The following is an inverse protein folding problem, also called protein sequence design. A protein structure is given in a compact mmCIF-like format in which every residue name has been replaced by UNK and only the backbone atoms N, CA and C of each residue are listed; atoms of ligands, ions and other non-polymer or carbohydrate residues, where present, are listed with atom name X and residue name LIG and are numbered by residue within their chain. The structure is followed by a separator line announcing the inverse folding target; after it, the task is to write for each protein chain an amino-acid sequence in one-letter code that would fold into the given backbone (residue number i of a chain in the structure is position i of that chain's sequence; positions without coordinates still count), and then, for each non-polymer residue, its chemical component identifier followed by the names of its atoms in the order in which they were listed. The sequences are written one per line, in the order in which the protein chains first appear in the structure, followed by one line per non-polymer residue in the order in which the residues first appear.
data_IF_206620784167
#
_entry.id   IF_206620784167
#
_cell.length_a   1.000
_cell.length_b   1.000
_cell.length_c   1.000
_cell.angle_alpha   90.00
_cell.angle_beta   90.00
_cell.angle_gamma   90.00
#
_symmetry.space_group_name_H-M   'P 1'
#
loop_
_entity.id
_entity.type
_entity.pdbx_description
1 polymer ?
#
# COMPACT_ATOMS: atom_id res chain seq x y z
N UNK A 1 20.02 -30.84 -16.25
CA UNK A 1 18.54 -30.37 -16.70
C UNK A 1 18.34 -28.88 -15.89
N UNK A 2 18.58 -27.44 -16.30
CA UNK A 2 18.60 -26.65 -15.52
C UNK A 2 17.18 -26.17 -15.12
N UNK A 3 16.54 -26.63 -14.02
CA UNK A 3 15.20 -25.60 -13.79
C UNK A 3 14.76 -24.36 -14.01
N UNK A 4 13.78 -23.83 -14.79
CA UNK A 4 13.26 -22.62 -14.96
C UNK A 4 13.23 -22.10 -13.34
N UNK A 5 14.55 -21.21 -13.31
CA UNK A 5 13.54 -20.46 -11.72
C UNK A 5 12.47 -19.84 -12.28
N UNK A 6 11.46 -20.03 -10.79
CA UNK A 6 10.33 -19.00 -11.19
C UNK A 6 10.42 -17.93 -11.39
N UNK A 7 10.55 -17.06 -12.41
CA UNK A 7 10.36 -15.73 -13.03
C UNK A 7 9.83 -14.62 -11.61
N UNK A 8 10.73 -14.36 -10.81
CA UNK A 8 10.49 -13.67 -9.71
C UNK A 8 9.36 -12.72 -10.41
N UNK A 9 8.07 -13.29 -9.37
CA UNK A 9 6.66 -13.01 -9.96
C UNK A 9 6.77 -11.36 -9.43
N UNK A 10 6.68 -10.12 -9.75
CA UNK A 10 6.54 -8.89 -9.74
C UNK A 10 5.50 -8.41 -8.55
N UNK A 11 4.47 -9.43 -8.79
CA UNK A 11 3.28 -9.35 -7.97
C UNK A 11 3.59 -10.42 -6.66
N UNK A 12 4.95 -10.74 -6.51
CA UNK A 12 4.92 -11.25 -4.60
C UNK A 12 4.71 -10.38 -3.53
N UNK A 13 3.22 -10.17 -3.14
CA UNK A 13 3.38 -10.30 -1.72
C UNK A 13 4.11 -10.43 -0.22
N UNK A 14 4.91 -9.34 0.22
CA UNK A 14 5.43 -10.34 1.37
C UNK A 14 4.57 -9.52 2.57
N UNK A 15 4.83 -10.50 3.48
CA UNK A 15 4.67 -10.08 4.78
C UNK A 15 5.20 -9.34 5.96
N UNK A 16 5.64 -7.79 5.00
CA UNK A 16 6.30 -6.79 5.72
C UNK A 16 6.14 -5.32 5.18
N UNK A 17 6.41 -4.48 5.92
CA UNK A 17 5.84 -3.68 5.78
C UNK A 17 6.28 -2.90 3.96
N UNK A 18 7.63 -2.57 3.82
CA UNK A 18 8.47 -2.22 2.65
C UNK A 18 7.24 -2.91 1.46
N UNK A 19 6.92 -4.10 1.48
CA UNK A 19 5.50 -4.89 0.24
C UNK A 19 4.41 -3.82 0.97
N UNK A 20 3.84 -3.68 1.51
CA UNK A 20 3.29 -3.11 2.20
C UNK A 20 2.86 -1.66 1.54
N UNK A 21 4.45 -0.88 1.49
CA UNK A 21 4.31 0.30 1.40
C UNK A 21 4.23 0.46 -0.01
N UNK A 22 5.03 -0.62 -1.02
CA UNK A 22 4.57 0.02 -2.26
C UNK A 22 3.14 -0.18 -3.21
N UNK A 23 2.57 -1.16 -2.37
CA UNK A 23 0.74 -1.23 -2.49
C UNK A 23 0.25 -0.14 -2.23
N UNK A 24 0.50 0.09 -0.69
CA UNK A 24 -0.20 1.83 -0.62
C UNK A 24 0.21 3.05 -1.71
N UNK A 25 1.39 3.02 -1.61
CA UNK A 25 2.35 4.11 -2.68
C UNK A 25 1.34 3.84 -3.88
N UNK A 26 1.29 2.96 -4.67
CA UNK A 26 0.56 2.54 -5.78
C UNK A 26 -1.35 2.51 -5.54
N UNK A 27 -1.94 2.15 -4.94
CA UNK A 27 -3.16 2.44 -4.16
C UNK A 27 -3.66 3.88 -4.19
N UNK A 28 -2.41 4.59 -3.80
CA UNK A 28 -2.53 6.46 -3.44
C UNK A 28 -2.28 7.31 -4.79
N UNK A 29 -1.01 6.54 -5.72
CA UNK A 29 -1.68 7.36 -6.63
C UNK A 29 -2.51 7.12 -7.59
N UNK A 30 -3.31 6.00 -7.21
CA UNK A 30 -3.86 5.40 -8.60
C UNK A 30 -5.42 6.72 -8.18
N UNK A 31 -5.83 6.74 -6.47
CA UNK A 31 -6.72 6.96 -6.29
C UNK A 31 -6.43 8.38 -6.58
N UNK A 32 -5.44 9.04 -6.43
CA UNK A 32 -4.89 10.35 -6.30
C UNK A 32 -5.35 11.10 -7.94
N UNK A 33 -5.09 10.20 -9.07
CA UNK A 33 -5.37 10.24 -10.35
C UNK A 33 -6.37 10.24 -11.06
N UNK A 34 -7.39 9.37 -9.99
CA UNK A 34 -8.76 9.17 -10.35
C UNK A 34 -9.59 10.15 -10.23
N UNK A 35 -9.15 10.90 -8.99
CA UNK A 35 -9.57 12.13 -8.13
C UNK A 35 -9.30 13.34 -8.31
N UNK A 36 -8.63 14.28 -9.31
CA UNK A 36 -7.50 15.15 -9.61
C UNK A 36 -8.07 16.40 -8.98
N UNK A 37 -8.92 16.48 -8.10
CA UNK A 37 -9.74 17.85 -7.53
C UNK A 37 -9.94 17.06 -5.72
N UNK A 38 -9.89 15.80 -5.72
CA UNK A 38 -10.57 15.81 -4.00
C UNK A 38 -9.78 16.18 -2.97
N UNK A 39 -9.62 17.26 -2.54
CA UNK A 39 -9.30 17.85 -1.43
C UNK A 39 -10.15 17.56 -0.09
N UNK A 40 -9.50 15.92 0.25
CA UNK A 40 -9.71 15.17 1.55
C UNK A 40 -8.58 15.23 2.34
N UNK A 41 -9.31 15.71 3.44
CA UNK A 41 -7.74 15.44 4.50
C UNK A 41 -7.31 14.01 4.46
N UNK A 42 -6.13 14.45 4.18
CA UNK A 42 -5.19 13.01 3.84
C UNK A 42 -5.53 11.37 5.23
N UNK A 43 -6.22 12.14 6.27
CA UNK A 43 -6.54 10.84 6.75
C UNK A 43 -7.62 9.62 6.51
N UNK A 44 -8.73 10.56 5.89
CA UNK A 44 -10.31 9.93 5.23
C UNK A 44 -9.43 9.37 4.17
N UNK A 45 -8.87 9.52 3.35
CA UNK A 45 -8.52 8.95 2.37
C UNK A 45 -7.15 7.65 2.67
N UNK A 46 -6.48 7.74 4.13
CA UNK A 46 -5.64 6.94 4.20
C UNK A 46 -6.74 5.35 4.42
N UNK A 47 -7.85 6.01 5.23
CA UNK A 47 -8.89 4.90 5.57
C UNK A 47 -9.41 4.20 4.13
N UNK A 48 -9.27 4.83 3.20
CA UNK A 48 -10.02 4.37 2.02
C UNK A 48 -9.09 3.50 1.50
N UNK A 49 -7.66 4.35 1.28
CA UNK A 49 -7.16 3.10 0.90
C UNK A 49 -6.60 2.40 1.63
N UNK A 50 -6.32 1.99 2.74
CA UNK A 50 -6.12 0.63 3.65
C UNK A 50 -7.25 -0.45 3.57
N UNK A 51 -8.77 0.15 3.40
CA UNK A 51 -9.87 -0.87 3.03
C UNK A 51 -9.21 -1.59 1.59
N UNK A 52 -8.76 -0.80 0.73
CA UNK A 52 -8.31 -1.51 -0.88
C UNK A 52 -7.44 -2.58 -0.19
N UNK A 53 -6.48 -2.19 0.75
CA UNK A 53 -4.80 -2.96 0.71
C UNK A 53 -5.42 -3.83 2.09
N UNK A 54 -6.87 -3.96 2.29
CA UNK A 54 -7.49 -5.03 3.81
C UNK A 54 -6.91 -6.78 3.46
N UNK A 55 -6.33 -6.89 1.83
CA UNK A 55 -6.02 -8.60 1.57
C UNK A 55 -4.90 -8.74 1.79
N UNK A 56 -3.82 -7.47 1.75
CA UNK A 56 -2.86 -7.86 1.76
C UNK A 56 -1.80 -8.31 2.97
N UNK A 57 -0.49 -9.36 2.90
CA UNK A 57 -0.22 -10.30 4.24
C UNK A 57 -0.06 -9.05 5.26
N UNK A 58 0.56 -8.52 5.36
CA UNK A 58 0.90 -7.35 6.16
C UNK A 58 0.39 -7.07 6.98
N UNK A 59 -0.88 -6.44 6.09
CA UNK A 59 -2.43 -5.73 6.96
C UNK A 59 -3.24 -6.75 8.00
N UNK A 60 -3.02 -8.54 7.03
CA UNK A 60 -4.16 -8.89 8.08
C UNK A 60 -2.86 -9.94 8.81
N UNK A 61 -1.81 -9.41 8.93
CA UNK A 61 -0.77 -9.75 10.30
C UNK A 61 -0.87 -9.08 11.37
N UNK A 62 -0.98 -7.73 10.30
CA UNK A 62 -0.20 -6.41 11.51
C UNK A 62 -0.95 -5.46 11.51
N UNK A 63 -2.49 -5.39 11.57
CA UNK A 63 -3.25 -4.19 10.56
C UNK A 63 -2.69 -2.85 12.12
N UNK A 64 -2.30 -2.81 12.81
CA UNK A 64 -1.99 -2.04 13.71
C UNK A 64 -0.63 -1.03 13.09
N UNK A 65 0.38 -2.15 12.79
CA UNK A 65 1.42 -1.81 11.82
C UNK A 65 1.34 -0.90 10.79
N UNK A 66 0.60 -1.78 9.89
CA UNK A 66 0.12 -1.68 8.59
C UNK A 66 -0.52 0.32 8.40
N UNK A 67 -1.20 0.49 9.52
CA UNK A 67 -2.01 1.82 9.80
C UNK A 67 -0.84 2.90 10.19
N UNK A 68 0.11 2.61 11.07
CA UNK A 68 1.39 3.33 11.31
C UNK A 68 1.97 3.26 10.02
N UNK A 69 2.55 2.66 9.39
CA UNK A 69 3.17 2.72 8.06
C UNK A 69 2.80 3.41 6.75
N UNK A 70 1.17 3.27 7.05
CA UNK A 70 0.63 4.48 5.83
C UNK A 70 0.13 5.97 6.24
N UNK A 71 0.00 6.21 7.88
CA UNK A 71 0.44 7.55 7.90
C UNK A 71 1.81 7.98 7.93
N UNK A 72 2.60 7.40 8.52
CA UNK A 72 4.25 7.29 8.03
C UNK A 72 4.48 7.92 6.46
N UNK A 73 3.87 7.13 5.49
CA UNK A 73 4.01 7.20 4.45
C UNK A 73 3.62 8.51 2.97
N UNK A 74 2.17 9.25 4.41
CA UNK A 74 1.51 10.54 3.61
C UNK A 74 2.39 11.51 4.54
N UNK A 75 2.77 11.19 5.30
CA UNK A 75 3.77 12.40 6.09
C UNK A 75 5.16 12.75 5.16
N UNK A 76 5.53 11.52 5.12
CA UNK A 76 6.73 11.50 3.84
C UNK A 76 6.10 12.12 1.93
N UNK A 77 5.19 12.27 1.78
CA UNK A 77 4.66 12.46 0.57
C UNK A 77 4.31 14.30 1.13
N UNK A 78 4.10 14.57 2.04
CA UNK A 78 4.17 16.26 2.37
C UNK A 78 3.05 16.75 2.26
N UNK A 79 1.84 15.78 2.52
CA UNK A 79 0.45 15.97 2.66
C UNK A 79 0.04 15.84 4.42
#
# INVERSE_FOLDING_TARGET
MRSPRPEASSNQLFDNADSFGMVFDEAWKRHTTQNPGHAMASTEKIGLILASCADHPFMVSNPAMAHQVAEFRIRLLGF
#
